data_IF_749448299626
#
_entry.id   IF_749448299626
#
_cell.length_a   1.000
_cell.length_b   1.000
_cell.length_c   1.000
_cell.angle_alpha   90.00
_cell.angle_beta   90.00
_cell.angle_gamma   90.00
#
_symmetry.space_group_name_H-M   'P 1'
#
loop_
_entity.id
_entity.type
_entity.pdbx_description
1 polymer ?
#
# COMPACT_ATOMS: atom_id res chain seq x y z
N UNK A 1 -21.01 -4.03 4.48
CA UNK A 1 -21.01 -3.38 3.01
C UNK A 1 -20.56 -4.27 2.24
N UNK A 2 -19.08 -4.90 2.44
CA UNK A 2 -19.09 -5.78 1.31
C UNK A 2 -19.63 -7.21 1.67
N UNK A 3 -19.90 -7.35 2.67
CA UNK A 3 -20.71 -8.68 3.42
C UNK A 3 -22.90 -8.26 2.57
N UNK A 4 -23.19 -7.04 2.29
CA UNK A 4 -24.32 -6.53 2.08
C UNK A 4 -24.64 -7.00 0.08
N UNK A 5 -23.13 -6.38 -0.28
CA UNK A 5 -23.05 -6.41 -1.94
C UNK A 5 -22.61 -7.75 -2.07
N UNK A 6 -22.26 -8.76 -1.35
CA UNK A 6 -21.92 -10.36 -1.55
C UNK A 6 -23.11 -10.85 -1.29
N UNK A 7 -24.21 -10.44 -0.88
CA UNK A 7 -25.52 -10.78 -0.21
C UNK A 7 -26.34 -10.72 -1.77
N UNK A 8 -26.25 -9.74 -2.21
CA UNK A 8 -27.23 -9.01 -3.23
C UNK A 8 -26.41 -9.71 -4.48
N UNK A 9 -25.39 -9.73 -4.86
CA UNK A 9 -24.66 -10.79 -5.86
C UNK A 9 -25.00 -12.50 -6.03
N UNK A 10 -25.28 -13.14 -4.44
CA UNK A 10 -25.72 -14.40 -4.27
C UNK A 10 -27.52 -14.23 -4.98
N UNK A 11 -28.18 -13.28 -4.53
CA UNK A 11 -29.43 -12.69 -4.53
C UNK A 11 -30.17 -13.17 -5.90
N UNK A 12 -28.88 -11.87 -6.92
CA UNK A 12 -29.05 -12.07 -8.55
C UNK A 12 -28.69 -13.68 -8.95
N UNK A 13 -27.64 -14.17 -8.37
CA UNK A 13 -27.40 -15.31 -9.20
C UNK A 13 -28.94 -16.25 -9.32
N UNK A 14 -29.46 -16.45 -7.54
CA UNK A 14 -30.37 -17.08 -7.77
C UNK A 14 -31.70 -16.99 -8.68
N UNK A 15 -31.72 -15.50 -8.96
CA UNK A 15 -32.75 -14.81 -9.82
C UNK A 15 -32.44 -15.01 -11.68
N UNK A 16 -31.22 -15.18 -11.96
CA UNK A 16 -30.89 -15.68 -12.89
C UNK A 16 -31.41 -17.69 -13.27
N UNK A 17 -30.91 -17.81 -12.47
CA UNK A 17 -31.06 -19.38 -11.93
C UNK A 17 -32.28 -20.06 -12.04
N UNK A 18 -33.36 -19.13 -11.71
CA UNK A 18 -34.68 -19.59 -11.44
C UNK A 18 -35.17 -20.18 -12.64
N UNK A 19 -35.25 -19.34 -13.70
CA UNK A 19 -35.48 -19.93 -15.54
C UNK A 19 -35.56 -21.46 -15.47
N UNK A 20 -33.74 -21.61 -14.77
CA UNK A 20 -33.20 -22.86 -15.32
C UNK A 20 -34.43 -24.40 -14.39
N UNK A 21 -34.01 -23.71 -12.87
CA UNK A 21 -35.23 -24.20 -11.59
C UNK A 21 -36.82 -24.48 -11.91
N UNK A 22 -37.01 -23.83 -12.84
CA UNK A 22 -38.69 -23.83 -13.62
C UNK A 22 -38.84 -24.87 -14.18
N UNK A 23 -38.03 -25.83 -15.11
CA UNK A 23 -38.05 -26.80 -15.58
C UNK A 23 -39.09 -27.12 -16.11
N UNK A 24 -40.41 -27.25 -15.60
CA UNK A 24 -41.73 -27.92 -16.13
C UNK A 24 -43.14 -26.69 -16.22
N UNK A 25 -42.88 -26.00 -15.88
CA UNK A 25 -43.84 -24.67 -16.49
C UNK A 25 -43.51 -23.57 -17.05
N UNK A 26 -43.84 -24.27 -18.57
CA UNK A 26 -43.33 -22.92 -19.51
C UNK A 26 -44.65 -22.25 -19.40
N UNK A 27 -43.91 -20.91 -19.68
CA UNK A 27 -44.61 -19.79 -19.69
C UNK A 27 -46.32 -19.57 -20.63
N UNK A 28 -47.32 -18.98 -20.32
CA UNK A 28 -48.45 -19.23 -20.80
C UNK A 28 -48.19 -17.71 -22.09
N UNK A 29 -47.05 -17.76 -22.49
CA UNK A 29 -46.78 -17.09 -23.60
C UNK A 29 -47.09 -17.47 -25.43
N UNK A 30 -48.01 -16.49 -25.52
CA UNK A 30 -48.29 -16.51 -26.95
C UNK A 30 -47.07 -15.99 -27.60
N UNK A 31 -47.22 -16.15 -29.12
CA UNK A 31 -46.17 -16.02 -30.31
C UNK A 31 -46.13 -14.60 -30.65
N UNK A 32 -47.56 -13.93 -30.42
CA UNK A 32 -47.83 -12.66 -30.67
C UNK A 32 -46.98 -11.76 -29.29
N UNK A 33 -47.24 -12.39 -28.17
CA UNK A 33 -46.55 -11.77 -26.76
C UNK A 33 -45.15 -11.77 -27.00
N UNK A 34 -44.72 -12.48 -27.77
CA UNK A 34 -43.31 -13.00 -27.63
C UNK A 34 -42.28 -11.66 -29.05
N UNK A 35 -42.89 -11.90 -29.83
CA UNK A 35 -42.66 -10.69 -30.95
C UNK A 35 -43.07 -9.08 -30.14
N UNK A 36 -43.99 -8.99 -29.51
CA UNK A 36 -44.06 -7.50 -28.26
C UNK A 36 -43.18 -7.13 -27.32
N UNK A 37 -42.51 -8.62 -26.75
CA UNK A 37 -41.40 -8.10 -25.82
C UNK A 37 -40.16 -8.31 -25.77
N UNK A 38 -40.17 -9.27 -26.56
CA UNK A 38 -38.21 -9.35 -27.43
C UNK A 38 -37.41 -8.23 -27.09
N UNK A 39 -37.85 -7.16 -27.52
CA UNK A 39 -37.14 -6.35 -27.69
C UNK A 39 -36.70 -5.61 -26.41
N UNK A 40 -38.01 -5.49 -25.78
CA UNK A 40 -37.59 -5.10 -24.19
C UNK A 40 -36.93 -5.94 -23.72
N UNK A 41 -37.24 -6.95 -23.59
CA UNK A 41 -36.13 -8.32 -22.65
C UNK A 41 -35.11 -8.35 -22.85
N UNK A 42 -34.54 -8.27 -24.29
CA UNK A 42 -33.29 -8.61 -24.43
C UNK A 42 -32.95 -7.16 -23.73
N UNK A 43 -33.19 -6.14 -24.23
CA UNK A 43 -32.77 -4.33 -23.80
C UNK A 43 -32.29 -4.93 -21.98
N UNK A 44 -33.51 -5.12 -21.27
CA UNK A 44 -33.12 -5.27 -19.83
C UNK A 44 -32.47 -6.27 -19.50
N UNK A 45 -31.95 -7.22 -20.20
CA UNK A 45 -31.81 -8.75 -20.12
C UNK A 45 -30.32 -7.99 -20.15
N UNK A 46 -29.78 -7.17 -21.06
CA UNK A 46 -28.31 -6.93 -21.41
C UNK A 46 -27.99 -5.52 -20.41
N UNK A 47 -28.86 -5.08 -19.95
CA UNK A 47 -28.87 -3.81 -18.95
C UNK A 47 -28.20 -4.09 -17.95
N UNK A 48 -29.44 -5.36 -17.03
CA UNK A 48 -28.51 -6.25 -16.28
C UNK A 48 -27.49 -6.95 -15.58
N UNK A 49 -26.86 -7.50 -17.34
CA UNK A 49 -25.90 -7.97 -17.10
C UNK A 49 -24.83 -7.15 -17.38
N UNK A 50 -24.71 -5.77 -17.76
CA UNK A 50 -23.56 -4.80 -17.72
C UNK A 50 -23.45 -4.13 -15.82
N UNK A 51 -24.66 -4.28 -15.69
CA UNK A 51 -25.20 -3.65 -13.95
C UNK A 51 -24.56 -5.00 -13.14
N UNK A 52 -24.19 -5.82 -13.64
CA UNK A 52 -24.05 -7.09 -12.45
C UNK A 52 -22.05 -6.89 -12.56
N UNK A 53 -21.62 -6.65 -13.98
CA UNK A 53 -20.31 -6.80 -13.63
C UNK A 53 -19.83 -5.45 -13.71
N UNK A 54 -20.05 -4.22 -13.64
CA UNK A 54 -20.11 -2.97 -12.76
C UNK A 54 -20.13 -3.12 -11.51
N UNK A 55 -20.73 -3.52 -10.54
CA UNK A 55 -21.18 -4.35 -9.30
C UNK A 55 -19.94 -5.12 -8.92
N UNK A 56 -19.66 -6.07 -9.64
CA UNK A 56 -18.66 -7.02 -9.45
C UNK A 56 -17.08 -6.30 -9.92
N UNK A 57 -16.56 -5.68 -10.41
CA UNK A 57 -16.04 -3.93 -10.64
C UNK A 57 -15.44 -3.52 -9.71
N UNK A 58 -16.43 -3.07 -8.99
CA UNK A 58 -16.62 -2.54 -7.81
C UNK A 58 -16.23 -2.83 -6.44
N UNK A 59 -16.65 -4.07 -6.47
CA UNK A 59 -16.10 -5.03 -5.21
C UNK A 59 -14.68 -5.22 -5.36
N UNK A 60 -14.42 -5.62 -6.50
CA UNK A 60 -12.84 -5.77 -6.65
C UNK A 60 -11.90 -4.32 -6.33
N UNK A 61 -12.86 -3.40 -6.89
CA UNK A 61 -11.63 -2.20 -6.99
C UNK A 61 -11.79 -2.26 -4.75
N UNK A 62 -12.81 -2.04 -4.38
CA UNK A 62 -13.06 -1.73 -2.94
C UNK A 62 -11.77 -2.65 -2.07
N UNK A 63 -11.70 -4.16 -2.71
CA UNK A 63 -11.09 -5.19 -2.35
C UNK A 63 -10.05 -5.13 -2.10
N UNK A 64 -9.35 -5.20 -3.49
CA UNK A 64 -7.73 -4.59 -3.95
C UNK A 64 -7.25 -2.73 -3.09
N UNK A 65 -8.34 -1.94 -2.94
CA UNK A 65 -7.77 -0.94 -1.85
C UNK A 65 -7.65 -1.18 -0.68
N UNK A 66 -8.50 -1.83 -0.12
CA UNK A 66 -8.39 -2.31 1.28
C UNK A 66 -7.27 -3.30 1.80
N UNK A 67 -6.95 -3.87 0.55
CA UNK A 67 -5.29 -4.68 0.58
C UNK A 67 -4.55 -3.71 0.59
N UNK A 68 -4.20 -3.08 -0.82
CA UNK A 68 -3.17 -2.08 -0.80
C UNK A 68 -3.02 -0.66 0.69
N UNK A 69 -4.14 -0.46 1.53
CA UNK A 69 -4.15 0.21 2.24
C UNK A 69 -3.44 -0.70 3.79
N UNK A 70 -4.27 -1.72 3.90
CA UNK A 70 -3.75 -2.43 4.91
C UNK A 70 -1.80 -2.66 4.94
N UNK A 71 -1.78 -2.90 3.73
CA UNK A 71 -0.36 -3.11 3.18
C UNK A 71 0.87 -2.10 3.73
N UNK A 72 0.09 -0.47 3.32
CA UNK A 72 0.60 0.56 3.07
C UNK A 72 0.73 0.81 4.85
N UNK A 73 -0.53 0.37 5.80
CA UNK A 73 -0.92 0.64 6.97
C UNK A 73 -0.16 -0.30 8.28
N UNK A 74 1.03 -0.91 6.86
CA UNK A 74 1.59 -2.27 7.90
C UNK A 74 3.11 -1.45 7.67
N UNK A 75 3.47 -1.25 6.29
CA UNK A 75 4.93 -0.37 6.42
C UNK A 75 5.07 0.83 7.02
N UNK A 76 3.67 1.43 6.78
CA UNK A 76 4.02 2.98 7.71
C UNK A 76 4.43 2.51 9.59
N UNK A 77 3.43 1.17 10.11
CA UNK A 77 4.13 0.49 11.40
C UNK A 77 5.10 -0.14 11.69
N UNK A 78 6.15 -0.23 10.28
CA UNK A 78 7.82 -1.00 10.24
C UNK A 78 8.18 0.25 10.32
N UNK A 79 7.91 1.22 9.85
CA UNK A 79 9.05 2.13 9.53
C UNK A 79 8.74 3.25 10.76
N UNK A 80 7.40 3.10 12.10
CA UNK A 80 7.51 3.83 13.08
C UNK A 80 8.16 3.37 14.33
N UNK A 81 8.10 1.50 14.14
CA UNK A 81 8.70 1.09 14.60
C UNK A 81 10.17 1.32 14.62
N UNK A 82 11.03 0.83 13.45
CA UNK A 82 12.35 1.24 12.95
C UNK A 82 12.44 2.81 13.65
N UNK A 83 11.87 4.16 13.34
CA UNK A 83 12.06 5.31 14.65
C UNK A 83 11.94 5.16 15.83
N UNK A 84 11.04 4.37 16.46
CA UNK A 84 11.01 4.24 17.89
C UNK A 84 12.25 3.19 18.39
N UNK A 85 12.96 2.45 17.59
CA UNK A 85 13.76 1.83 18.11
C UNK A 85 15.17 2.92 17.90
N UNK A 86 15.39 3.64 16.84
CA UNK A 86 16.32 4.60 16.72
C UNK A 86 15.62 5.77 17.97
N UNK A 87 14.46 6.11 18.68
CA UNK A 87 14.14 7.06 19.41
C UNK A 87 14.85 6.64 20.57
N UNK A 88 14.78 5.44 20.92
CA UNK A 88 15.13 4.81 22.34
C UNK A 88 16.42 4.85 22.52
N UNK A 89 17.27 4.75 21.42
CA UNK A 89 18.91 5.30 21.22
C UNK A 89 19.26 6.51 21.56
N UNK A 90 18.40 7.81 21.16
CA UNK A 90 18.70 8.97 21.36
C UNK A 90 18.37 9.25 22.64
N UNK A 91 16.84 8.38 23.32
CA UNK A 91 16.53 8.91 24.91
C UNK A 91 18.39 8.38 25.55
N UNK A 92 18.46 7.10 25.27
CA UNK A 92 19.92 6.52 26.18
C UNK A 92 20.89 7.27 25.70
N UNK A 93 21.55 8.12 24.69
CA UNK A 93 22.20 8.98 24.38
C UNK A 93 22.33 10.18 25.48
N UNK A 94 20.86 11.03 25.60
CA UNK A 94 20.68 11.78 26.40
C UNK A 94 21.10 11.77 27.94
N UNK A 95 20.37 10.63 28.39
CA UNK A 95 20.72 9.98 29.79
C UNK A 95 21.71 9.71 30.17
N UNK A 96 23.23 9.37 29.28
CA UNK A 96 24.50 9.00 29.31
C UNK A 96 24.46 10.42 29.33
N UNK A 97 24.25 11.31 28.67
CA UNK A 97 25.31 12.87 29.05
C UNK A 97 24.58 13.36 30.33
N UNK A 98 23.12 13.14 30.47
CA UNK A 98 22.97 14.03 31.57
C UNK A 98 23.15 13.51 33.34
N UNK A 99 23.13 12.34 33.00
CA UNK A 99 23.13 12.09 34.42
C UNK A 99 24.39 11.81 34.62
N UNK A 100 25.75 11.91 34.19
CA UNK A 100 26.62 12.02 35.17
C UNK A 100 26.80 13.90 35.23
N UNK A 101 26.52 14.62 34.30
CA UNK A 101 26.26 15.88 34.12
C UNK A 101 25.66 16.80 35.79
N UNK A 102 23.96 15.73 35.64
CA UNK A 102 23.23 16.16 36.96
C UNK A 102 23.91 15.42 38.03
N UNK A 103 24.31 14.16 38.16
CA UNK A 103 25.18 14.41 39.59
C UNK A 103 26.69 14.97 39.98
N UNK A 104 27.34 15.58 38.74
CA UNK A 104 28.28 16.02 38.77
C UNK A 104 27.87 17.54 39.42
N UNK A 105 26.63 18.08 39.03
CA UNK A 105 25.78 19.01 39.44
C UNK A 105 25.31 18.84 41.00
N UNK A 106 24.87 17.89 40.97
CA UNK A 106 24.32 17.91 42.38
C UNK A 106 25.36 18.07 43.47
N UNK A 107 26.35 17.19 43.24
CA UNK A 107 27.51 16.97 44.11
C UNK A 107 28.38 18.19 44.10
N UNK A 108 28.45 19.49 43.46
CA UNK A 108 28.69 20.36 43.43
C UNK A 108 28.26 21.39 43.91
N UNK A 109 26.74 20.82 43.37
CA UNK A 109 25.87 21.70 44.22
C UNK A 109 25.89 21.54 46.12
N UNK A 110 26.31 20.22 46.26
CA UNK A 110 25.92 19.90 48.05
C UNK A 110 27.42 19.96 48.84
N UNK A 111 28.43 20.46 47.95
CA UNK A 111 30.04 20.41 48.16
C UNK A 111 29.61 21.90 48.22
N UNK A 112 28.97 22.23 49.84
CA UNK A 112 29.77 23.37 50.23
C UNK A 112 31.11 23.02 51.00
N UNK A 113 32.24 24.21 50.21
CA UNK A 113 33.46 23.94 50.13
C UNK A 113 34.03 25.45 50.58
N UNK A 114 34.40 25.32 51.55
CA UNK A 114 35.07 27.08 52.51
C UNK A 114 36.21 26.95 51.11
N UNK A 115 37.11 28.43 51.09
CA UNK A 115 38.27 28.62 50.61
C UNK A 115 39.54 28.10 50.36
N UNK A 116 39.95 27.23 49.51
CA UNK A 116 41.45 27.71 49.11
C UNK A 116 41.83 26.73 48.26
N UNK A 117 42.48 26.55 47.66
CA UNK A 117 43.90 25.73 46.82
C UNK A 117 43.73 24.62 45.98
N UNK A 118 42.58 23.87 46.19
CA UNK A 118 42.28 22.38 46.33
C UNK A 118 41.13 21.99 45.15
N UNK A 119 40.56 23.21 45.26
CA UNK A 119 39.03 22.97 43.90
C UNK A 119 39.94 23.36 42.78
N UNK A 120 40.45 23.79 41.80
CA UNK A 120 40.80 23.73 40.59
C UNK A 120 41.27 22.13 39.85
N UNK A 121 41.81 21.44 41.17
CA UNK A 121 42.18 19.84 40.21
C UNK A 121 40.72 19.56 39.91
N UNK A 122 39.74 19.34 41.08
CA UNK A 122 38.13 19.03 40.56
C UNK A 122 37.50 19.92 39.76
N UNK A 123 37.84 21.31 39.45
CA UNK A 123 37.40 21.88 38.01
C UNK A 123 38.06 21.48 36.78
N UNK A 124 39.32 21.16 37.13
CA UNK A 124 39.94 20.52 35.72
C UNK A 124 39.44 18.98 34.91
N UNK A 125 39.26 18.77 36.24
CA UNK A 125 38.40 17.30 36.05
C UNK A 125 37.05 17.34 35.69
N UNK A 126 36.10 17.69 36.10
CA UNK A 126 35.25 17.66 35.76
C UNK A 126 35.14 18.12 33.87
N UNK A 127 35.81 19.17 34.05
CA UNK A 127 36.06 20.16 32.22
C UNK A 127 36.76 18.89 31.55
N UNK A 128 37.24 17.93 32.43
CA UNK A 128 38.12 16.67 31.36
C UNK A 128 37.16 15.82 30.60
N UNK A 129 35.71 15.38 31.87
CA UNK A 129 35.23 14.43 31.53
C UNK A 129 33.76 15.13 30.84
N UNK A 130 33.48 16.36 31.05
CA UNK A 130 32.46 17.22 30.29
C UNK A 130 32.89 16.81 28.83
N UNK A 131 34.32 17.29 28.22
CA UNK A 131 34.96 17.24 27.43
C UNK A 131 35.16 15.91 26.22
N UNK A 132 35.25 14.68 27.34
CA UNK A 132 35.57 13.48 26.52
C UNK A 132 33.99 13.42 26.22
N UNK A 133 32.64 13.22 27.44
CA UNK A 133 31.55 13.15 27.68
C UNK A 133 30.86 13.39 25.74
N UNK A 134 31.83 14.75 25.84
CA UNK A 134 30.78 15.82 24.41
C UNK A 134 31.51 14.64 23.27
N UNK A 135 32.76 14.71 23.55
CA UNK A 135 33.61 13.88 21.80
C UNK A 135 32.93 12.91 21.95
N UNK A 136 32.63 11.80 23.03
CA UNK A 136 32.16 10.15 22.51
C UNK A 136 30.44 10.65 21.97
N UNK A 137 29.77 12.24 22.26
CA UNK A 137 28.74 12.22 21.68
C UNK A 137 28.55 12.65 19.97
N UNK A 138 29.65 13.52 20.15
CA UNK A 138 29.92 14.35 18.56
C UNK A 138 30.45 12.67 17.85
N UNK A 139 31.62 12.14 18.18
CA UNK A 139 31.89 10.91 17.54
C UNK A 139 30.85 10.01 16.80
N UNK A 140 29.96 9.66 18.26
CA UNK A 140 28.26 9.33 17.79
C UNK A 140 27.54 9.81 16.68
N UNK A 141 27.15 11.00 17.00
CA UNK A 141 26.38 11.69 15.71
C UNK A 141 27.16 11.83 14.93
N UNK A 142 28.35 11.83 14.64
CA UNK A 142 28.91 12.09 13.04
C UNK A 142 28.82 10.68 12.45
N UNK A 143 28.67 9.82 13.19
CA UNK A 143 28.89 8.04 12.58
C UNK A 143 27.29 7.96 12.22
N UNK A 144 26.50 8.16 13.30
CA UNK A 144 25.10 8.12 12.71
C UNK A 144 24.55 8.85 11.75
N UNK A 145 24.66 10.11 11.62
CA UNK A 145 24.92 11.31 10.47
C UNK A 145 25.60 10.88 9.19
N UNK A 146 26.73 9.69 9.37
CA UNK A 146 26.83 9.42 7.98
C UNK A 146 26.19 8.02 7.35
N UNK A 147 26.25 7.26 8.45
CA UNK A 147 25.03 6.34 7.66
C UNK A 147 23.47 6.43 7.77
N UNK A 148 22.92 7.56 8.35
CA UNK A 148 22.01 8.10 7.84
C UNK A 148 21.84 8.80 6.47
N UNK A 149 22.66 9.47 5.96
CA UNK A 149 22.90 10.32 4.82
C UNK A 149 23.34 9.29 3.39
N UNK A 150 23.59 8.51 4.06
CA UNK A 150 24.08 7.22 3.14
C UNK A 150 22.66 6.67 2.66
N UNK A 151 22.27 5.88 3.95
CA UNK A 151 20.91 4.93 3.57
C UNK A 151 19.51 5.56 3.61
N UNK A 152 19.36 7.38 4.00
CA UNK A 152 18.35 7.87 2.83
C UNK A 152 18.74 8.55 1.53
N UNK A 153 20.07 8.11 0.92
CA UNK A 153 20.67 9.06 -0.34
C UNK A 153 20.52 7.63 -1.07
N UNK A 154 20.74 6.68 -0.63
CA UNK A 154 20.57 5.04 -1.36
C UNK A 154 18.77 4.91 -1.74
N UNK A 155 17.72 4.93 -0.90
CA UNK A 155 16.67 4.72 -0.75
C UNK A 155 16.01 5.93 -1.31
N UNK A 156 16.30 6.80 -1.78
CA UNK A 156 15.99 8.04 -2.56
C UNK A 156 16.41 8.07 -4.04
N UNK A 157 17.53 7.71 -3.88
CA UNK A 157 18.23 7.10 -5.39
C UNK A 157 17.29 5.95 -6.55
N UNK A 158 16.97 4.83 -5.44
CA UNK A 158 16.46 3.67 -6.09
C UNK A 158 14.85 3.94 -6.33
N UNK A 159 14.31 4.79 -5.69
CA UNK A 159 12.65 5.62 -5.75
C UNK A 159 12.73 5.81 -7.47
N UNK A 160 13.87 6.72 -7.24
CA UNK A 160 13.94 8.08 -8.34
C UNK A 160 14.50 6.89 -9.83
N UNK A 161 14.97 6.04 -9.74
CA UNK A 161 15.40 5.08 -10.72
C UNK A 161 14.65 3.96 -11.35
N UNK A 162 13.47 4.05 -10.78
CA UNK A 162 11.93 2.99 -11.03
C UNK A 162 10.81 4.26 -11.70
N UNK A 163 11.51 5.09 -11.22
CA UNK A 163 10.56 6.79 -11.79
C UNK A 163 10.37 6.79 -13.06
N UNK A 164 11.27 6.79 -13.69
CA UNK A 164 11.80 7.22 -15.16
C UNK A 164 11.74 6.56 -16.12
N UNK A 165 11.82 4.87 -15.35
CA UNK A 165 11.72 4.07 -17.02
C UNK A 165 9.88 3.36 -17.15
N UNK A 166 8.73 4.39 -16.53
CA UNK A 166 7.66 3.50 -16.62
C UNK A 166 7.03 4.77 -16.98
N UNK A 167 7.39 5.98 -17.53
CA UNK A 167 6.91 7.07 -18.54
C UNK A 167 7.40 7.14 -19.60
N UNK A 168 6.94 6.07 -20.97
CA UNK A 168 7.21 5.52 -21.81
C UNK A 168 6.88 4.65 -22.68
N UNK A 169 5.64 4.42 -22.65
CA UNK A 169 4.88 3.38 -23.56
C UNK A 169 3.41 3.45 -23.61
N UNK A 170 2.16 4.09 -24.12
CA UNK A 170 1.00 4.16 -24.24
C UNK A 170 0.35 5.73 -25.09
N UNK A 171 1.17 5.52 -26.44
CA UNK A 171 0.09 6.52 -27.25
C UNK A 171 -0.79 5.54 -28.15
N UNK A 172 -1.89 6.07 -28.03
CA UNK A 172 -2.87 5.75 -28.45
C UNK A 172 -2.33 5.19 -30.50
N UNK A 173 -3.29 4.16 -31.13
CA UNK A 173 -3.66 4.31 -32.17
C UNK A 173 -4.97 3.08 -32.43
N UNK A 174 -5.60 4.14 -32.47
CA UNK A 174 -7.48 3.60 -32.61
C UNK A 174 -6.96 3.68 -33.88
N UNK A 175 -6.64 2.48 -35.13
CA UNK A 175 -8.00 3.11 -36.40
C UNK A 175 -8.52 1.21 -36.64
N UNK A 176 -10.13 1.73 -36.97
CA UNK A 176 -11.05 1.06 -37.47
C UNK A 176 -11.34 1.64 -38.57
N UNK A 177 -11.28 0.74 -40.15
CA UNK A 177 -12.46 0.62 -40.48
C UNK A 177 -12.21 -0.48 -41.49
N UNK A 178 -13.89 -1.70 -41.32
CA UNK A 178 -14.74 -1.85 -42.08
C UNK A 178 -14.84 -3.22 -42.91
N UNK A 179 -15.40 -3.42 -43.40
CA UNK A 179 -16.15 -5.22 -43.55
C UNK A 179 -15.96 -5.44 -45.44
N UNK A 180 -15.26 -6.54 -45.88
CA UNK A 180 -16.06 -7.28 -46.69
C UNK A 180 -16.22 -8.58 -46.60
N UNK A 181 -17.16 -9.08 -47.71
CA UNK A 181 -17.89 -10.43 -47.51
C UNK A 181 -17.43 -11.16 -48.73
N UNK A 182 -17.06 -12.61 -48.62
CA UNK A 182 -16.72 -13.28 -49.90
C UNK A 182 -16.30 -15.16 -49.43
N UNK A 183 -17.44 -16.25 -49.02
CA UNK A 183 -17.65 -16.55 -50.37
C UNK A 183 -16.24 -17.95 -50.56
N UNK A 184 -16.94 -18.79 -50.50
CA UNK A 184 -16.45 -20.30 -51.48
C UNK A 184 -15.21 -20.90 -51.34
N UNK A 185 -15.56 -22.74 -51.08
CA UNK A 185 -14.43 -23.26 -51.50
C UNK A 185 -15.25 -25.15 -50.75
N UNK A 186 -15.53 -26.00 -50.62
CA UNK A 186 -15.98 -27.08 -52.04
C UNK A 186 -14.45 -27.47 -52.47
N UNK A 187 -14.31 -28.64 -52.00
CA UNK A 187 -13.80 -29.84 -52.69
C UNK A 187 -12.66 -30.31 -51.17
N UNK A 188 -12.33 -31.58 -51.52
CA UNK A 188 -13.07 -32.97 -51.69
C UNK A 188 -12.85 -34.15 -50.39
N UNK A 189 -13.61 -35.26 -50.22
CA UNK A 189 -12.96 -36.48 -50.02
C UNK A 189 -12.01 -36.91 -50.90
N UNK A 190 -11.10 -38.00 -50.50
CA UNK A 190 -10.95 -39.28 -51.09
C UNK A 190 -10.99 -40.45 -49.85
N UNK A 191 -12.01 -41.80 -51.14
CA UNK A 191 -11.83 -42.81 -50.46
C UNK A 191 -10.54 -44.21 -50.43
N UNK A 192 -10.97 -44.86 -49.99
CA UNK A 192 -9.93 -46.35 -50.41
C UNK A 192 -9.44 -46.48 -49.07
N UNK A 193 -8.60 -47.88 -48.68
CA UNK A 193 -9.67 -49.19 -49.17
C UNK A 193 -9.45 -50.15 -47.66
#
# INVERSE_FOLDING_TARGET
MEEDLKDILEKIDIWENRKADRNLEEPRWTRNDERRYRAAITKLTKRNALATRDLIYHLTTVRSLRVSFSNRLQSTRDELNFLNAENIRYFTYLNAVFLPLGFATGVWSMAESPPHGKNIKGMAATAVVTLLLTVTVIVNMQILKEQLSKCIFHRIWDNMGSSTLNIGETSHSQSVPGPSSAAGQRGNAPCTN
#
